data_IF_202827856062
#
_entry.id   IF_202827856062
#
_cell.length_a   1.000
_cell.length_b   1.000
_cell.length_c   1.000
_cell.angle_alpha   90.00
_cell.angle_beta   90.00
_cell.angle_gamma   90.00
#
_symmetry.space_group_name_H-M   'P 1'
#
loop_
_entity.id
_entity.type
_entity.pdbx_description
1 polymer ?
#
# COMPACT_ATOMS: atom_id res chain seq x y z
N UNK A 1 -11.61 18.60 22.63
CA UNK A 1 -12.28 17.13 23.02
C UNK A 1 -12.60 16.99 22.20
N UNK A 2 -12.28 15.44 21.75
CA UNK A 2 -13.00 14.81 20.40
C UNK A 2 -14.43 13.80 21.30
N UNK A 3 -15.86 14.07 21.35
CA UNK A 3 -16.81 13.72 21.78
C UNK A 3 -17.14 12.48 21.18
N UNK A 4 -17.35 11.34 21.67
CA UNK A 4 -17.54 9.48 20.71
C UNK A 4 -18.63 10.31 20.37
N UNK A 5 -18.66 9.37 19.20
CA UNK A 5 -20.24 9.96 17.90
C UNK A 5 -21.06 9.14 18.46
N UNK A 6 -22.60 9.67 18.70
CA UNK A 6 -24.02 9.24 19.23
C UNK A 6 -23.72 7.74 18.13
N UNK A 7 -24.09 6.90 19.33
CA UNK A 7 -24.61 5.81 18.43
C UNK A 7 -25.52 5.18 17.14
N UNK A 8 -25.94 6.01 16.85
CA UNK A 8 -26.78 6.35 15.58
C UNK A 8 -26.36 6.58 14.45
N UNK A 9 -24.68 7.36 14.48
CA UNK A 9 -24.07 7.75 13.39
C UNK A 9 -23.32 6.42 13.41
N UNK A 10 -23.02 5.22 14.32
CA UNK A 10 -22.08 4.50 14.00
C UNK A 10 -22.45 3.71 12.00
N UNK A 11 -23.03 3.95 12.05
CA UNK A 11 -23.60 3.07 10.53
C UNK A 11 -23.54 3.91 9.74
N UNK A 12 -23.25 5.14 9.52
CA UNK A 12 -23.27 6.54 8.68
C UNK A 12 -22.14 6.93 7.93
N UNK A 13 -20.93 5.36 8.19
CA UNK A 13 -19.79 5.18 7.25
C UNK A 13 -19.62 3.73 7.23
N UNK A 14 -19.89 3.46 5.93
CA UNK A 14 -19.16 2.05 6.02
C UNK A 14 -18.58 1.73 4.63
N UNK A 15 -17.95 1.05 4.43
CA UNK A 15 -16.63 0.87 3.25
C UNK A 15 -16.00 -0.08 3.63
N UNK A 16 -14.71 0.09 2.66
CA UNK A 16 -13.58 -1.39 3.00
C UNK A 16 -12.52 -0.27 2.05
N UNK A 17 -11.31 -1.06 2.93
CA UNK A 17 -10.25 -0.51 2.89
C UNK A 17 -8.80 -1.28 2.74
N UNK A 18 -7.99 -0.88 1.50
CA UNK A 18 -7.18 -2.04 1.03
C UNK A 18 -5.80 -1.77 1.80
N UNK A 19 -5.17 -3.26 2.37
CA UNK A 19 -3.64 -2.73 3.25
C UNK A 19 -2.24 -3.53 2.27
N UNK A 20 -1.16 -3.43 2.82
CA UNK A 20 -0.62 -4.12 2.12
C UNK A 20 -0.87 -5.82 2.12
N UNK A 21 -1.29 -6.42 0.97
CA UNK A 21 -1.21 -8.08 1.07
C UNK A 21 -0.73 -8.86 -0.13
N UNK A 22 -0.33 -9.96 0.24
CA UNK A 22 0.26 -10.24 -0.93
C UNK A 22 -1.09 -11.39 -1.75
N UNK A 23 -2.17 -11.32 -1.14
CA UNK A 23 -3.42 -12.14 -1.46
C UNK A 23 -3.34 -13.64 -1.56
N UNK A 24 -3.98 -14.20 -2.20
CA UNK A 24 -4.22 -15.57 -2.34
C UNK A 24 -3.01 -16.50 -3.00
N UNK A 25 -1.98 -15.90 -3.07
CA UNK A 25 -1.04 -16.35 -3.89
C UNK A 25 0.17 -16.32 -2.79
N UNK A 26 0.01 -16.03 -1.43
CA UNK A 26 0.79 -15.93 -0.25
C UNK A 26 2.51 -14.93 -0.56
N UNK A 27 2.83 -14.63 0.21
CA UNK A 27 4.13 -14.35 0.44
C UNK A 27 5.20 -15.56 -0.50
N UNK A 28 6.26 -14.47 -0.96
CA UNK A 28 7.08 -15.45 -2.33
C UNK A 28 8.70 -15.02 -1.65
N UNK A 29 9.39 -16.17 -1.23
CA UNK A 29 10.87 -16.03 -0.57
C UNK A 29 11.43 -14.79 -1.46
N UNK A 30 11.31 -15.12 -2.93
CA UNK A 30 12.04 -13.91 -3.71
C UNK A 30 11.69 -12.44 -3.72
N UNK A 31 10.34 -11.87 -2.99
CA UNK A 31 10.11 -10.38 -3.10
C UNK A 31 8.75 -9.93 -3.96
N UNK A 32 8.67 -11.35 -5.08
CA UNK A 32 8.09 -11.00 -6.38
C UNK A 32 6.83 -10.78 -6.55
N UNK A 33 5.69 -11.09 -5.68
CA UNK A 33 4.27 -11.10 -5.95
C UNK A 33 4.20 -9.59 -4.30
N UNK A 34 4.08 -8.62 -5.58
CA UNK A 34 3.99 -7.27 -5.34
C UNK A 34 2.44 -7.03 -4.97
N UNK A 35 1.40 -8.11 -4.86
CA UNK A 35 0.32 -8.19 -4.36
C UNK A 35 -1.12 -7.72 -5.53
N UNK A 36 -0.52 -7.43 -6.74
CA UNK A 36 -1.32 -7.62 -7.78
C UNK A 36 -2.30 -8.11 -7.85
N UNK A 37 -2.87 -9.39 -7.92
CA UNK A 37 -3.89 -10.25 -7.56
C UNK A 37 -5.10 -9.64 -6.85
N UNK A 38 -4.27 -9.21 -5.53
CA UNK A 38 -4.94 -8.27 -4.05
C UNK A 38 -5.95 -7.63 -4.60
N UNK A 39 -5.22 -6.63 -5.01
CA UNK A 39 -5.55 -5.53 -5.68
C UNK A 39 -6.54 -5.23 -6.33
N UNK A 40 -5.94 -6.24 -7.92
CA UNK A 40 -7.10 -6.31 -8.98
C UNK A 40 -8.71 -7.64 -8.27
N UNK A 41 -8.52 -8.30 -7.28
CA UNK A 41 -10.16 -8.81 -6.40
C UNK A 41 -10.61 -7.39 -6.06
N UNK A 42 -9.76 -6.88 -5.00
CA UNK A 42 -10.71 -5.83 -3.92
C UNK A 42 -11.21 -4.76 -5.22
N UNK A 43 -10.59 -4.14 -6.26
CA UNK A 43 -11.18 -3.08 -7.10
C UNK A 43 -12.19 -3.73 -7.89
N UNK A 44 -11.90 -4.52 -8.35
CA UNK A 44 -13.33 -5.39 -9.06
C UNK A 44 -14.35 -5.72 -8.33
N UNK A 45 -14.51 -6.23 -7.02
CA UNK A 45 -15.29 -5.58 -6.18
C UNK A 45 -16.13 -4.74 -5.87
N UNK A 46 -14.95 -3.43 -5.50
CA UNK A 46 -15.51 -2.20 -5.03
C UNK A 46 -15.64 -1.87 -6.19
N UNK A 47 -15.73 -1.56 -7.55
CA UNK A 47 -16.42 -0.90 -8.33
C UNK A 47 -17.81 -1.38 -8.43
N UNK A 48 -18.27 -2.49 -8.33
CA UNK A 48 -19.91 -2.77 -8.11
C UNK A 48 -20.64 -2.34 -7.04
N UNK A 49 -19.76 -1.96 -5.88
CA UNK A 49 -20.35 -1.36 -4.64
C UNK A 49 -20.58 -0.10 -4.73
N UNK A 50 -21.53 0.59 -4.89
CA UNK A 50 -21.75 2.26 -5.14
C UNK A 50 -22.21 2.55 -4.27
N UNK A 51 -22.50 1.95 -3.06
CA UNK A 51 -23.07 2.66 -1.95
C UNK A 51 -22.25 2.51 -0.81
N UNK A 52 -20.70 1.51 -0.98
CA UNK A 52 -20.10 1.69 0.24
C UNK A 52 -18.96 2.57 0.12
N UNK A 53 -17.85 3.03 0.64
CA UNK A 53 -16.92 3.85 0.16
C UNK A 53 -15.60 3.00 0.16
N UNK A 54 -15.06 3.05 -1.07
CA UNK A 54 -13.64 2.21 -1.19
C UNK A 54 -12.44 3.21 -1.00
N UNK A 55 -11.97 2.43 -0.26
CA UNK A 55 -10.02 3.29 -0.24
C UNK A 55 -9.30 2.37 -0.69
N UNK A 56 -8.92 2.69 -1.46
CA UNK A 56 -7.71 2.31 -2.44
C UNK A 56 -6.30 2.17 -1.31
N UNK A 57 -5.34 1.12 -1.96
CA UNK A 57 -3.80 1.35 -1.38
C UNK A 57 -3.08 1.16 -2.62
N UNK A 58 -2.10 1.50 -1.71
CA UNK A 58 -0.47 1.59 -2.64
C UNK A 58 0.52 1.91 -1.78
N UNK A 59 1.78 1.11 -2.12
CA UNK A 59 2.77 0.61 -1.35
C UNK A 59 3.97 0.98 -2.39
N UNK A 60 5.42 1.09 -1.40
CA UNK A 60 6.46 0.88 -2.26
C UNK A 60 7.16 -0.30 -2.20
N UNK A 61 6.43 -1.25 -1.24
CA UNK A 61 7.35 -2.94 -0.82
C UNK A 61 7.08 -2.99 0.61
N UNK A 62 6.96 -4.28 0.66
CA UNK A 62 7.13 -4.83 1.97
C UNK A 62 8.16 -5.44 2.94
N UNK A 63 9.14 -5.41 3.88
CA UNK A 63 10.27 -6.58 4.47
C UNK A 63 10.45 -5.99 5.97
N UNK A 64 8.96 -6.81 6.56
CA UNK A 64 9.32 -7.32 8.10
C UNK A 64 10.42 -7.96 8.35
N UNK A 65 11.52 -8.08 7.65
CA UNK A 65 12.69 -9.53 8.12
C UNK A 65 13.72 -8.70 8.98
N UNK A 66 13.76 -7.72 9.06
CA UNK A 66 14.35 -6.57 10.12
C UNK A 66 13.74 -6.41 11.52
N UNK A 67 12.40 -6.83 11.60
CA UNK A 67 11.46 -6.69 12.53
C UNK A 67 11.90 -7.42 13.77
N UNK A 68 12.02 -7.19 14.67
CA UNK A 68 12.24 -8.36 15.70
C UNK A 68 11.09 -9.48 15.83
N UNK A 69 9.37 -8.99 15.99
CA UNK A 69 8.47 -9.28 15.47
C UNK A 69 7.99 -9.93 14.03
N UNK A 70 8.77 -9.78 13.41
CA UNK A 70 8.71 -9.71 12.44
C UNK A 70 8.76 -11.69 11.56
N UNK A 71 7.29 -11.94 10.11
CA UNK A 71 7.80 -12.77 10.08
C UNK A 71 8.31 -13.32 9.05
N UNK A 72 9.42 -12.70 8.01
CA UNK A 72 10.21 -12.35 7.11
C UNK A 72 9.39 -12.62 5.92
N UNK A 73 8.37 -11.99 5.75
CA UNK A 73 7.58 -11.45 4.51
C UNK A 73 8.17 -10.28 3.94
N UNK A 74 7.80 -10.31 2.40
CA UNK A 74 9.14 -9.85 2.10
C UNK A 74 8.04 -9.43 0.73
N UNK A 75 8.15 -8.19 -0.15
CA UNK A 75 7.61 -7.67 -1.16
C UNK A 75 8.56 -6.52 -1.28
N UNK A 76 9.52 -6.93 -2.74
CA UNK A 76 10.33 -5.99 -3.52
C UNK A 76 9.97 -4.81 -3.61
N UNK A 77 10.67 -3.89 -4.09
CA UNK A 77 10.06 -2.08 -4.13
C UNK A 77 10.44 -2.56 -5.70
N UNK A 78 11.07 -3.33 -6.86
CA UNK A 78 11.51 -3.48 -7.99
C UNK A 78 11.70 -1.83 -8.36
N UNK A 79 12.42 -1.17 -7.87
CA UNK A 79 13.52 0.21 -8.36
C UNK A 79 12.27 0.99 -8.65
N UNK A 80 11.28 1.20 -7.24
CA UNK A 80 9.85 1.87 -7.23
C UNK A 80 8.63 1.58 -8.03
N UNK A 81 8.85 0.39 -9.16
CA UNK A 81 8.11 0.17 -9.83
C UNK A 81 7.10 -0.76 -8.66
N UNK A 82 7.08 -0.73 -7.75
CA UNK A 82 6.22 -1.62 -7.07
C UNK A 82 4.80 -0.53 -6.65
N UNK A 83 5.65 0.87 -5.89
CA UNK A 83 4.70 2.18 -6.22
C UNK A 83 3.77 2.40 -7.29
N UNK A 84 4.64 2.80 -8.34
CA UNK A 84 4.00 2.63 -9.35
C UNK A 84 2.69 1.97 -10.02
N UNK A 85 3.09 0.85 -9.82
CA UNK A 85 1.69 -0.36 -10.18
C UNK A 85 0.50 -0.23 -9.50
N UNK A 86 1.09 0.09 -8.09
CA UNK A 86 0.40 -0.41 -7.16
C UNK A 86 -0.64 1.04 -6.76
N UNK A 87 -0.23 2.06 -7.32
CA UNK A 87 -0.92 3.33 -7.31
C UNK A 87 -1.99 3.80 -8.61
N UNK A 88 -1.54 2.57 -9.93
CA UNK A 88 -2.24 2.97 -11.25
C UNK A 88 -3.14 2.17 -11.54
N UNK A 89 -3.18 1.29 -10.64
CA UNK A 89 -3.93 -0.33 -10.95
C UNK A 89 -5.46 0.32 -10.54
N UNK A 90 -5.97 1.05 -9.79
CA UNK A 90 -7.31 1.43 -9.62
C UNK A 90 -8.18 1.67 -11.00
N UNK A 91 -7.18 2.59 -12.12
CA UNK A 91 -7.74 3.52 -13.27
C UNK A 91 -8.08 2.04 -13.94
N UNK A 92 -7.93 1.08 -14.01
CA UNK A 92 -8.69 -0.16 -15.22
C UNK A 92 -10.05 -0.38 -14.37
N UNK A 93 -10.30 0.03 -13.10
CA UNK A 93 -11.90 -0.63 -12.62
C UNK A 93 -12.64 0.65 -12.24
N UNK A 94 -12.07 1.84 -12.30
CA UNK A 94 -12.58 3.00 -11.99
C UNK A 94 -12.45 3.87 -13.09
N UNK A 95 -13.24 4.03 -13.95
CA UNK A 95 -13.29 5.41 -14.84
C UNK A 95 -13.46 6.57 -14.42
N UNK A 96 -13.10 7.86 -15.58
CA UNK A 96 -12.61 8.74 -15.13
C UNK A 96 -14.25 9.50 -14.90
N UNK A 97 -15.31 8.92 -14.83
CA UNK A 97 -16.87 9.76 -14.65
C UNK A 97 -17.05 9.30 -12.93
N UNK A 98 -16.53 8.08 -12.87
CA UNK A 98 -16.45 7.36 -10.91
C UNK A 98 -15.67 6.94 -10.73
N UNK A 99 -14.54 7.89 -10.55
CA UNK A 99 -12.99 7.62 -9.95
C UNK A 99 -13.35 7.21 -8.79
N UNK A 100 -12.35 6.27 -8.12
CA UNK A 100 -11.70 6.20 -6.75
C UNK A 100 -12.12 7.40 -6.03
N UNK A 101 -12.48 6.93 -4.55
CA UNK A 101 -12.83 8.33 -4.07
C UNK A 101 -11.48 8.88 -3.11
N UNK A 102 -10.67 7.63 -2.69
CA UNK A 102 -9.64 7.52 -2.08
C UNK A 102 -8.94 6.89 -2.07
N UNK A 103 -7.33 7.11 -2.19
CA UNK A 103 -6.39 6.07 -2.34
C UNK A 103 -5.15 6.36 -0.96
N UNK A 104 -5.07 5.47 -0.40
CA UNK A 104 -3.60 5.45 0.56
C UNK A 104 -2.43 5.02 0.42
N UNK A 105 -1.80 6.15 0.78
CA UNK A 105 -0.27 5.22 0.91
C UNK A 105 0.03 4.86 1.96
N UNK A 106 0.45 3.31 1.65
CA UNK A 106 0.93 2.77 2.87
C UNK A 106 2.59 2.79 2.92
N UNK A 107 3.69 3.44 3.53
CA UNK A 107 3.12 3.97 4.91
C UNK A 107 4.24 5.18 4.83
N UNK A 108 3.51 6.59 5.29
CA UNK A 108 4.48 7.07 5.61
C UNK A 108 6.13 7.12 6.26
N UNK A 109 5.71 6.49 7.54
CA UNK A 109 7.24 6.22 8.19
C UNK A 109 7.25 4.73 8.88
N UNK A 110 6.59 3.64 8.66
CA UNK A 110 6.64 2.57 8.91
C UNK A 110 8.07 1.77 8.23
N UNK A 111 9.64 1.68 8.73
CA UNK A 111 10.44 1.74 8.75
C UNK A 111 10.41 0.14 8.98
N UNK A 112 9.62 -0.64 10.08
CA UNK A 112 10.08 -1.81 10.89
C UNK A 112 9.36 -2.67 9.60
N UNK A 113 8.07 -2.58 8.72
CA UNK A 113 7.52 -2.97 7.88
C UNK A 113 8.18 -2.82 6.36
N UNK A 114 8.60 -2.27 6.05
CA UNK A 114 9.43 -1.59 5.12
C UNK A 114 8.90 -0.69 3.86
N UNK A 115 7.84 0.33 4.29
CA UNK A 115 6.77 0.70 3.45
C UNK A 115 6.47 2.18 3.66
N UNK A 116 7.39 2.53 4.61
CA UNK A 116 7.45 4.27 4.53
C UNK A 116 8.23 4.80 3.22
N UNK A 117 7.69 5.65 3.36
CA UNK A 117 8.06 6.85 2.04
C UNK A 117 8.22 8.34 2.26
N UNK A 118 8.45 8.04 4.05
CA UNK A 118 9.41 9.67 4.30
C UNK A 118 10.44 9.99 3.29
N UNK A 119 11.15 9.09 3.42
CA UNK A 119 12.81 9.43 2.79
C UNK A 119 12.43 8.93 0.99
N UNK A 120 11.82 8.96 0.38
CA UNK A 120 11.69 9.09 -1.24
C UNK A 120 11.74 7.72 -1.35
N UNK A 121 11.40 7.12 -2.85
CA UNK A 121 11.59 5.44 -3.51
C UNK A 121 13.00 5.70 -3.85
N UNK A 122 13.82 5.03 -3.58
CA UNK A 122 15.02 4.64 -4.15
C UNK A 122 14.61 3.73 -6.01
N UNK A 123 14.98 4.86 -6.84
CA UNK A 123 15.15 4.16 -7.61
C UNK A 123 16.51 3.33 -8.43
N UNK A 124 16.66 2.61 -9.19
CA UNK A 124 17.79 1.62 -9.64
C UNK A 124 18.62 2.54 -10.54
N UNK A 125 18.74 3.81 -10.28
CA UNK A 125 19.94 4.53 -11.35
C UNK A 125 20.18 5.57 -10.08
N UNK A 126 19.96 5.49 -9.20
CA UNK A 126 20.13 6.94 -8.27
C UNK A 126 21.77 5.88 -7.30
N UNK A 127 22.75 5.74 -7.53
CA UNK A 127 23.82 5.44 -6.90
C UNK A 127 23.83 6.67 -5.47
N UNK A 128 23.56 5.95 -4.37
CA UNK A 128 24.11 6.37 -2.87
C UNK A 128 25.46 7.24 -3.20
N UNK A 129 24.75 8.51 -2.94
CA UNK A 129 25.70 9.75 -2.66
C UNK A 129 25.40 9.61 -1.19
N UNK A 130 25.15 9.39 -0.75
CA UNK A 130 24.42 9.67 1.06
C UNK A 130 25.46 8.39 1.99
N UNK A 131 26.19 7.31 1.08
CA UNK A 131 27.16 6.75 2.28
C UNK A 131 28.19 7.18 2.72
N UNK A 132 29.16 8.34 1.85
CA UNK A 132 30.10 8.67 2.36
C UNK A 132 30.57 10.12 2.75
N UNK A 133 29.60 10.57 3.89
CA UNK A 133 29.74 11.69 4.86
C UNK A 133 29.69 11.67 5.83
N UNK A 134 29.98 10.68 6.18
CA UNK A 134 29.87 10.25 7.96
C UNK A 134 30.90 9.39 8.52
N UNK A 135 32.29 9.80 8.45
CA UNK A 135 33.21 9.46 8.53
C UNK A 135 34.84 10.43 8.09
N UNK A 136 34.60 11.40 9.18
CA UNK A 136 35.72 12.29 9.21
C UNK A 136 35.81 13.01 10.58
#
# INVERSE_FOLDING_TARGET
IYEDQDPKDWGAFDGYYAWVSPGKKGWVKDGSNWGRSYLEDFYSRMSKQTDKIAIGAAWPGFDDSKAEWGQGRKMDARCGKTLEDSINLHRRYFPADRPLPFLMIVTWNDYEEGTAIERGIANCGSRDNGAQRAGG
#
